data_IF_842738975119
#
_entry.id   IF_842738975119
#
_cell.length_a   1.000
_cell.length_b   1.000
_cell.length_c   1.000
_cell.angle_alpha   90.00
_cell.angle_beta   90.00
_cell.angle_gamma   90.00
#
_symmetry.space_group_name_H-M   'P 1'
#
loop_
_entity.id
_entity.type
_entity.pdbx_description
1 polymer ?
#
# COMPACT_ATOMS: atom_id res chain seq x y z
N UNK A 1 -2.68 18.91 -11.12
CA UNK A 1 -1.87 17.79 -10.85
C UNK A 1 -2.89 16.84 -10.47
N UNK A 2 -2.35 15.15 -11.05
CA UNK A 2 -2.44 14.19 -10.79
C UNK A 2 -2.64 14.03 -9.62
N UNK A 3 -3.85 13.20 -8.85
CA UNK A 3 -3.24 12.47 -7.62
C UNK A 3 -2.85 11.18 -6.99
N UNK A 4 -1.55 11.15 -6.36
CA UNK A 4 -1.12 10.09 -6.04
C UNK A 4 -1.49 9.38 -4.88
N UNK A 5 -1.98 7.85 -5.16
CA UNK A 5 -2.92 7.04 -4.05
C UNK A 5 -1.81 5.52 -3.83
N UNK A 6 -1.57 5.65 -2.55
CA UNK A 6 -0.61 4.19 -1.79
C UNK A 6 -1.68 3.07 -1.62
N UNK A 7 -1.55 2.40 -1.99
CA UNK A 7 -2.26 1.22 -2.02
C UNK A 7 -2.10 0.67 -0.84
N UNK A 8 -3.19 0.23 0.55
CA UNK A 8 -2.78 -0.61 1.42
C UNK A 8 -3.06 -2.42 1.05
N UNK A 9 -2.74 -3.37 1.81
CA UNK A 9 -2.60 -3.99 1.74
C UNK A 9 -4.44 -5.12 1.52
N UNK A 10 -5.24 -4.27 2.36
CA UNK A 10 -6.43 -4.39 2.52
C UNK A 10 -7.17 -4.03 0.99
N UNK A 11 -6.68 -3.08 0.62
CA UNK A 11 -7.05 -2.89 -1.04
C UNK A 11 -6.61 -3.73 -2.12
N UNK A 12 -5.85 -4.18 -1.67
CA UNK A 12 -4.83 -5.03 -2.72
C UNK A 12 -5.95 -6.67 -2.65
N UNK A 13 -5.76 -6.75 -1.26
CA UNK A 13 -7.15 -8.22 -1.01
C UNK A 13 -7.95 -8.04 -1.73
N UNK A 14 -8.94 -7.23 -2.08
CA UNK A 14 -10.08 -6.57 -2.67
C UNK A 14 -9.76 -6.79 -3.95
N UNK A 15 -9.41 -6.57 -4.52
CA UNK A 15 -8.16 -6.13 -5.99
C UNK A 15 -8.47 -7.84 -7.04
N UNK A 16 -7.39 -8.16 -5.83
CA UNK A 16 -7.30 -9.73 -6.45
C UNK A 16 -8.12 -10.91 -6.21
N UNK A 17 -8.99 -10.48 -5.47
CA UNK A 17 -10.16 -11.48 -4.97
C UNK A 17 -9.89 -12.41 -3.86
N UNK A 18 -9.20 -11.79 -2.60
CA UNK A 18 -7.75 -12.58 -1.71
C UNK A 18 -9.00 -13.80 -1.19
N UNK A 19 -9.41 -14.88 -1.07
CA UNK A 19 -10.63 -15.66 -0.45
C UNK A 19 -10.50 -15.23 1.58
N UNK A 20 -11.80 -14.68 1.91
CA UNK A 20 -12.24 -14.16 2.82
C UNK A 20 -11.32 -12.77 3.43
N UNK A 21 -10.73 -12.47 2.31
CA UNK A 21 -10.56 -10.77 2.53
C UNK A 21 -10.84 -9.91 1.56
N UNK A 22 -11.83 -10.10 0.76
CA UNK A 22 -12.90 -9.41 -0.37
C UNK A 22 -14.20 -9.10 0.22
N UNK A 23 -14.51 -8.58 1.23
CA UNK A 23 -15.79 -7.86 1.61
C UNK A 23 -16.46 -7.20 0.56
N UNK A 24 -15.50 -6.02 0.20
CA UNK A 24 -15.80 -4.22 -0.06
C UNK A 24 -15.54 -4.08 -1.67
N UNK A 25 -15.24 -5.57 -2.64
CA UNK A 25 -15.12 -5.64 -3.76
C UNK A 25 -15.19 -4.99 -4.89
N UNK A 26 -16.82 -4.22 -4.85
CA UNK A 26 -17.75 -3.18 -5.25
C UNK A 26 -17.42 -2.28 -5.11
N UNK A 27 -17.11 -2.15 -3.94
CA UNK A 27 -16.74 -0.40 -3.61
C UNK A 27 -15.37 0.09 -4.51
N UNK A 28 -14.28 -1.22 -3.86
CA UNK A 28 -12.67 -0.67 -4.25
C UNK A 28 -13.09 -0.71 -6.02
N UNK A 29 -13.75 -1.56 -7.17
CA UNK A 29 -13.51 -1.62 -7.84
C UNK A 29 -14.11 -0.43 -8.49
N UNK A 30 -15.03 0.33 -7.94
CA UNK A 30 -15.54 1.35 -8.28
C UNK A 30 -14.66 2.78 -8.62
N UNK A 31 -14.05 2.81 -7.06
CA UNK A 31 -13.14 3.89 -6.67
C UNK A 31 -12.12 3.66 -7.65
N UNK A 32 -11.33 2.51 -7.85
CA UNK A 32 -10.12 2.11 -8.65
C UNK A 32 -10.62 2.92 -10.32
N UNK A 33 -12.04 2.39 -10.48
CA UNK A 33 -12.24 3.03 -11.90
C UNK A 33 -12.10 4.46 -12.30
N UNK A 34 -12.94 5.10 -11.10
CA UNK A 34 -12.62 6.92 -10.88
C UNK A 34 -11.13 7.37 -10.90
N UNK A 35 -10.16 6.91 -9.48
CA UNK A 35 -9.05 6.74 -9.80
C UNK A 35 -8.18 6.80 -11.05
N UNK A 36 -8.76 6.23 -11.59
CA UNK A 36 -7.72 5.64 -12.88
C UNK A 36 -8.59 6.33 -14.22
N UNK A 37 -9.75 6.58 -13.86
CA UNK A 37 -10.65 8.07 -14.99
C UNK A 37 -9.80 8.90 -14.85
N UNK A 38 -9.76 9.84 -13.22
CA UNK A 38 -9.18 10.81 -13.26
C UNK A 38 -7.99 10.85 -13.39
N UNK A 39 -6.80 9.78 -13.48
CA UNK A 39 -5.25 9.92 -14.01
C UNK A 39 -4.69 10.13 -12.43
N UNK A 40 -5.51 9.17 -11.62
CA UNK A 40 -4.25 9.37 -10.44
C UNK A 40 -3.26 8.26 -10.68
N UNK A 41 -1.95 8.58 -10.23
CA UNK A 41 -0.94 7.60 -9.70
C UNK A 41 -1.27 6.73 -8.48
N UNK A 42 -1.48 5.31 -9.05
CA UNK A 42 -1.31 4.06 -7.79
C UNK A 42 -0.07 3.73 -7.70
N UNK A 43 0.27 3.77 -5.99
CA UNK A 43 0.94 3.23 -6.21
C UNK A 43 1.58 2.06 -5.00
N UNK A 44 2.09 0.86 -5.60
CA UNK A 44 2.69 -0.19 -4.79
C UNK A 44 3.33 -0.06 -3.28
N UNK A 45 3.19 0.14 -2.45
CA UNK A 45 3.81 0.05 -1.27
C UNK A 45 4.66 -1.02 -1.34
N UNK A 46 5.65 -1.41 -0.78
CA UNK A 46 6.91 -2.65 -0.59
C UNK A 46 6.01 -3.32 0.70
N UNK A 47 5.52 -3.11 1.71
CA UNK A 47 5.22 -3.47 2.48
C UNK A 47 3.56 -4.02 2.61
N UNK A 48 2.86 -2.84 1.36
CA UNK A 48 1.62 -3.81 1.13
C UNK A 48 1.64 -5.02 -0.23
N UNK A 49 3.13 -4.92 -0.72
CA UNK A 49 3.32 -5.82 -1.60
C UNK A 49 3.77 -7.39 -0.88
N UNK A 50 4.70 -7.60 0.14
CA UNK A 50 4.79 -8.36 0.73
C UNK A 50 4.01 -9.05 2.22
N UNK A 51 3.06 -8.23 1.84
CA UNK A 51 2.29 -8.30 3.34
C UNK A 51 1.02 -9.49 2.21
N UNK A 52 0.92 -8.59 0.95
CA UNK A 52 -0.38 -9.23 0.04
C UNK A 52 0.30 -10.83 -0.44
N UNK A 53 1.52 -10.91 -0.87
CA UNK A 53 2.08 -12.46 -1.17
C UNK A 53 2.52 -13.29 0.25
N UNK A 54 2.57 -13.37 0.95
CA UNK A 54 2.44 -13.81 2.12
C UNK A 54 1.15 -14.43 2.58
N UNK A 55 -0.06 -13.46 2.39
CA UNK A 55 -1.32 -13.76 2.51
C UNK A 55 -1.77 -14.61 1.70
N UNK A 56 -1.22 -14.27 0.17
CA UNK A 56 -1.54 -15.62 -0.50
C UNK A 56 -1.07 -16.57 -0.96
N UNK A 57 0.03 -16.47 -0.35
CA UNK A 57 1.16 -18.14 0.40
C UNK A 57 0.32 -18.93 1.06
N UNK A 58 -0.17 -18.13 2.21
CA UNK A 58 -0.49 -19.63 3.19
C UNK A 58 -2.36 -19.87 3.09
N UNK A 59 -2.46 -19.00 1.10
CA UNK A 59 -4.03 -19.77 0.99
C UNK A 59 -4.05 -21.34 0.65
N UNK A 60 -4.91 -22.30 0.85
CA UNK A 60 -4.95 -23.82 0.29
C UNK A 60 -5.22 -23.80 -1.51
N UNK A 61 -4.64 -25.24 -1.72
CA UNK A 61 -5.22 -25.99 -2.88
C UNK A 61 -5.42 -24.81 -3.88
N UNK A 62 -6.25 -24.53 -5.02
CA UNK A 62 -6.36 -23.79 -6.35
C UNK A 62 -6.15 -22.21 -6.12
N UNK A 63 -6.99 -21.51 -4.69
CA UNK A 63 -6.58 -20.29 -4.57
C UNK A 63 -5.30 -19.67 -4.54
N UNK A 64 -4.48 -20.89 -4.05
CA UNK A 64 -3.11 -19.70 -4.03
C UNK A 64 -2.24 -19.81 -5.16
N UNK A 65 -3.10 -20.18 -6.66
CA UNK A 65 -2.40 -20.49 -7.82
C UNK A 65 -3.07 -19.30 -8.31
N UNK A 66 -4.39 -18.93 -8.63
CA UNK A 66 -5.08 -18.37 -9.00
C UNK A 66 -4.49 -16.89 -8.43
N UNK A 67 -4.93 -16.74 -7.45
CA UNK A 67 -4.51 -15.74 -6.70
C UNK A 67 -2.67 -15.09 -6.78
N UNK A 68 -1.94 -15.52 -6.66
CA UNK A 68 -0.83 -15.35 -6.93
C UNK A 68 -0.35 -15.27 -8.54
N UNK A 69 -1.12 -15.45 -9.48
CA UNK A 69 -1.02 -15.26 -10.97
C UNK A 69 -1.78 -14.42 -11.09
N UNK A 70 -2.62 -14.03 -10.79
CA UNK A 70 -3.46 -12.56 -10.70
C UNK A 70 -2.45 -11.25 -10.10
N UNK A 71 -2.22 -11.60 -9.03
CA UNK A 71 -0.63 -10.72 -8.21
C UNK A 71 0.11 -10.20 -9.23
N UNK A 72 0.56 -11.07 -9.29
CA UNK A 72 2.36 -11.08 -10.58
C UNK A 72 1.39 -10.42 -11.67
N UNK A 73 0.43 -10.81 -12.33
CA UNK A 73 -0.14 -10.06 -13.04
C UNK A 73 -0.43 -8.09 -13.10
N UNK A 74 -0.70 -8.16 -11.71
CA UNK A 74 -0.81 -6.79 -11.51
C UNK A 74 0.61 -6.20 -11.10
N UNK A 75 1.41 -7.01 -10.38
CA UNK A 75 2.38 -5.85 -10.30
C UNK A 75 3.84 -6.07 -11.68
N UNK A 76 2.92 -7.00 -12.90
CA UNK A 76 3.95 -6.18 -13.90
C UNK A 76 3.43 -5.44 -14.63
N UNK A 77 2.21 -4.76 -14.46
CA UNK A 77 1.76 -4.07 -15.01
C UNK A 77 2.40 -2.89 -14.39
N UNK A 78 2.35 -2.24 -13.05
CA UNK A 78 3.08 -1.54 -12.06
C UNK A 78 4.77 -1.11 -13.13
N UNK A 79 5.01 -2.62 -13.60
CA UNK A 79 6.67 -2.66 -14.25
C UNK A 79 6.45 -1.77 -16.04
N UNK A 80 5.63 -1.80 -16.24
CA UNK A 80 4.81 -1.45 -17.68
C UNK A 80 5.30 -0.04 -18.06
N UNK A 81 4.91 0.70 -16.53
CA UNK A 81 4.69 2.12 -16.49
C UNK A 81 3.58 2.21 -17.11
N UNK A 82 2.47 1.83 -17.26
CA UNK A 82 1.36 1.50 -17.68
C UNK A 82 0.41 1.99 -16.55
N UNK A 83 -0.30 3.32 -16.83
CA UNK A 83 -1.31 4.47 -16.07
C UNK A 83 -2.08 2.83 -15.44
N UNK A 84 -2.66 3.37 -14.07
CA UNK A 84 -2.23 4.30 -13.39
C UNK A 84 -1.00 3.99 -12.13
N UNK A 85 -0.22 3.03 -12.88
CA UNK A 85 0.20 2.07 -11.46
C UNK A 85 2.01 2.61 -11.66
N UNK A 86 2.61 3.16 -10.34
CA UNK A 86 3.70 2.87 -9.85
C UNK A 86 4.08 2.33 -8.74
N UNK A 87 5.95 2.03 -8.55
CA UNK A 87 6.24 1.31 -7.68
C UNK A 87 7.09 2.76 -6.59
N UNK A 88 6.87 2.75 -5.34
CA UNK A 88 7.63 3.60 -4.56
C UNK A 88 8.53 2.91 -4.02
N UNK A 89 9.69 3.36 -4.93
CA UNK A 89 11.09 3.16 -4.89
C UNK A 89 12.20 3.31 -3.24
N UNK A 90 11.59 3.06 -2.55
CA UNK A 90 12.30 3.36 -1.08
C UNK A 90 13.26 2.28 -0.61
N UNK A 91 14.18 3.13 -0.46
CA UNK A 91 15.71 2.10 0.17
C UNK A 91 15.10 2.21 1.53
N UNK A 92 15.44 0.38 1.58
CA UNK A 92 15.73 0.10 3.01
C UNK A 92 16.87 0.13 3.56
N UNK A 93 17.47 1.24 3.91
CA UNK A 93 18.73 1.29 4.46
C UNK A 93 18.62 1.66 5.97
N UNK A 94 19.87 2.33 6.38
CA UNK A 94 20.42 2.47 8.09
C UNK A 94 19.13 3.76 8.60
N UNK A 95 18.86 4.48 7.35
CA UNK A 95 17.98 5.83 8.19
C UNK A 95 16.66 5.49 7.98
N UNK A 96 16.08 4.91 6.79
CA UNK A 96 14.71 4.32 7.20
C UNK A 96 14.43 3.52 8.60
N UNK A 97 15.43 2.75 8.63
CA UNK A 97 15.22 1.69 9.87
C UNK A 97 15.66 2.52 11.00
N UNK A 98 16.48 3.60 11.41
CA UNK A 98 15.99 4.30 12.44
C UNK A 98 15.10 5.20 12.62
N UNK A 99 14.57 5.72 11.49
CA UNK A 99 13.02 6.39 11.56
C UNK A 99 12.17 5.82 11.93
N UNK A 100 11.95 4.32 11.53
CA UNK A 100 10.98 3.41 11.38
C UNK A 100 11.03 3.35 13.48
N UNK A 101 11.87 3.14 13.73
CA UNK A 101 12.09 2.50 14.79
C UNK A 101 12.21 4.04 16.26
N UNK A 102 12.50 4.30 15.91
CA UNK A 102 12.68 5.89 17.09
C UNK A 102 11.99 7.17 16.14
N UNK A 103 11.53 7.44 15.21
CA UNK A 103 10.31 8.11 14.59
C UNK A 103 11.13 9.45 14.54
N UNK A 104 10.05 10.63 14.63
CA UNK A 104 10.93 12.07 14.07
C UNK A 104 9.98 12.59 14.63
N UNK A 105 10.23 14.65 13.79
CA UNK A 105 9.31 15.75 14.68
C UNK A 105 7.55 15.26 14.22
N UNK A 106 7.71 14.14 13.07
CA UNK A 106 6.02 13.99 12.62
C UNK A 106 5.06 12.83 12.91
N UNK A 107 6.14 11.59 13.79
CA UNK A 107 6.36 10.09 13.73
C UNK A 107 6.69 9.72 14.82
N UNK A 108 5.85 8.95 15.74
CA UNK A 108 6.42 8.45 16.58
C UNK A 108 6.97 7.09 16.85
N UNK A 109 7.92 6.98 17.58
CA UNK A 109 8.59 5.61 18.43
C UNK A 109 7.79 4.18 17.54
N UNK A 110 8.42 3.67 17.07
CA UNK A 110 7.72 1.61 16.93
C UNK A 110 7.00 1.44 18.18
N UNK A 111 7.63 1.47 19.02
CA UNK A 111 6.84 0.62 20.19
C UNK A 111 5.57 1.73 20.55
N UNK A 112 5.24 2.66 20.72
CA UNK A 112 4.17 3.76 20.43
C UNK A 112 3.10 3.44 19.84
N UNK A 113 3.42 3.20 18.45
CA UNK A 113 2.67 2.91 17.42
C UNK A 113 2.08 1.69 17.55
N UNK A 114 2.95 0.32 18.13
CA UNK A 114 2.46 -0.63 18.67
C UNK A 114 0.93 -0.69 19.68
N UNK A 115 1.14 0.34 20.50
CA UNK A 115 0.20 0.45 21.44
C UNK A 115 -0.70 0.57 20.97
N UNK A 116 -1.06 1.41 20.03
CA UNK A 116 -2.16 2.29 19.00
C UNK A 116 -2.17 0.99 17.66
N UNK A 117 -1.99 -0.16 17.96
CA UNK A 117 -2.61 -1.18 17.55
C UNK A 117 -1.94 -0.55 15.56
N UNK A 118 -0.88 -0.32 15.59
CA UNK A 118 -0.01 0.18 14.14
C UNK A 118 1.24 -0.99 14.11
N UNK A 119 1.03 -1.99 13.15
CA UNK A 119 2.19 -2.67 13.23
C UNK A 119 3.22 -1.97 12.50
N UNK A 120 4.52 -3.24 12.57
CA UNK A 120 5.98 -2.19 11.82
C UNK A 120 5.20 -2.38 10.34
N UNK A 121 4.90 -3.13 9.57
CA UNK A 121 4.17 -3.22 7.94
C UNK A 121 3.77 -1.36 7.73
N UNK A 122 2.25 -1.82 8.74
CA UNK A 122 1.77 0.36 8.36
C UNK A 122 2.71 1.18 9.06
N UNK A 123 3.80 1.12 10.02
CA UNK A 123 4.52 2.20 10.44
C UNK A 123 5.45 2.53 9.36
N UNK A 124 5.60 1.22 8.49
CA UNK A 124 7.00 1.48 7.32
C UNK A 124 5.96 1.82 6.20
N UNK A 125 4.85 1.30 5.84
CA UNK A 125 4.05 2.48 4.46
C UNK A 125 3.89 3.98 4.83
N UNK A 126 3.26 3.94 6.23
CA UNK A 126 3.53 6.06 6.71
C UNK A 126 4.60 6.53 6.43
N UNK A 127 5.84 5.90 6.94
CA UNK A 127 6.94 6.28 6.64
C UNK A 127 7.41 6.19 5.08
N UNK A 128 7.35 5.19 4.55
CA UNK A 128 7.40 5.49 3.16
C UNK A 128 6.68 6.34 2.37
N UNK A 129 5.14 6.55 1.91
CA UNK A 129 4.34 8.17 2.31
C UNK A 129 5.39 9.33 2.21
N UNK A 130 6.08 9.60 3.53
CA UNK A 130 6.93 10.35 4.26
C UNK A 130 7.87 10.59 2.57
N UNK A 131 8.78 9.30 2.63
CA UNK A 131 9.97 9.91 1.79
C UNK A 131 9.44 9.92 0.33
N UNK A 132 8.17 9.44 -0.14
CA UNK A 132 7.70 9.93 -0.99
C UNK A 132 7.74 11.31 -1.69
N UNK A 133 6.49 11.92 -0.23
CA UNK A 133 6.41 13.11 -0.55
C UNK A 133 8.00 14.36 -0.65
N UNK A 134 9.10 14.18 -0.03
CA UNK A 134 10.01 14.95 -0.36
C UNK A 134 10.83 14.69 -1.49
N UNK A 135 10.15 13.88 -2.26
CA UNK A 135 10.58 13.71 -3.68
C UNK A 135 10.30 14.49 -4.42
N UNK A 136 8.41 14.24 -4.90
CA UNK A 136 7.71 15.40 -5.26
C UNK A 136 7.08 16.91 -4.83
N UNK A 137 6.79 17.22 -5.96
CA UNK A 137 6.31 18.95 -5.44
C UNK A 137 5.40 18.57 -4.47
N UNK A 138 5.73 19.74 -3.36
CA UNK A 138 4.78 19.89 -2.27
C UNK A 138 3.39 20.20 -2.56
N UNK A 139 3.24 20.37 -3.95
CA UNK A 139 1.31 20.39 -4.03
C UNK A 139 0.86 19.19 -4.87
N UNK A 140 2.38 18.12 -4.79
CA UNK A 140 1.24 16.68 -5.26
C UNK A 140 0.20 16.32 -3.90
N UNK A 141 -1.22 16.11 -4.24
CA UNK A 141 -1.97 15.60 -3.48
C UNK A 141 -1.42 14.10 -2.73
N UNK A 142 -1.11 13.76 -1.77
CA UNK A 142 -0.35 12.20 -1.54
C UNK A 142 -1.90 11.68 -0.35
N UNK A 143 -2.44 10.91 -0.90
CA UNK A 143 -3.31 9.52 0.49
C UNK A 143 -2.83 8.77 0.22
N UNK A 144 -3.14 7.50 1.36
CA UNK A 144 -2.97 6.71 1.32
C UNK A 144 -4.84 5.62 1.34
N UNK A 145 -5.17 4.36 0.71
CA UNK A 145 -6.08 4.13 0.30
C UNK A 145 -5.85 2.53 0.88
N UNK A 146 -6.96 2.51 2.46
CA UNK A 146 -6.75 1.58 3.29
C UNK A 146 -8.49 1.45 3.65
N UNK A 147 -8.63 -0.12 3.96
CA UNK A 147 -9.92 0.01 4.50
C UNK A 147 -10.34 -0.52 5.77
N UNK A 148 -8.58 -0.50 6.40
CA UNK A 148 -8.51 -0.63 7.99
C UNK A 148 -8.55 0.06 8.49
N UNK A 149 -9.39 0.71 9.66
CA UNK A 149 -10.06 1.92 10.58
C UNK A 149 -8.76 2.19 11.31
N UNK A 150 -7.82 1.20 11.74
CA UNK A 150 -6.95 1.79 12.45
C UNK A 150 -5.91 2.79 12.01
N UNK A 151 -5.28 2.01 10.64
CA UNK A 151 -4.36 2.55 9.82
C UNK A 151 -4.90 3.99 9.45
N UNK A 152 -6.43 3.99 8.99
CA UNK A 152 -6.66 4.88 8.38
C UNK A 152 -7.19 6.49 9.24
N UNK A 153 -6.81 6.05 10.52
CA UNK A 153 -7.15 6.94 11.10
C UNK A 153 -5.55 7.51 11.68
N UNK A 154 -4.10 7.54 11.15
CA UNK A 154 -3.31 7.72 11.24
C UNK A 154 -2.64 8.57 9.75
N UNK A 155 -3.64 8.82 8.87
CA UNK A 155 -3.40 9.13 7.15
C UNK A 155 -4.17 10.95 7.41
#
# INVERSE_FOLDING_TARGET
MTEVVFLDSSVLFNILEVPRKCSDRASVVDEFKKLAGDGATLVFPLTAVIETGNVIAQLAGHDRRVCMERFVELLRQALSTTAPWAVSGVPWDRNFLSALLDGDDRRLPLVEYATMGIGSGDASLLLEIEHYRKRVPSATPIRLWTLDETLSAHC
#
